data_IF_446580668944
#
_entry.id   IF_446580668944
#
_cell.length_a   1.000
_cell.length_b   1.000
_cell.length_c   1.000
_cell.angle_alpha   90.00
_cell.angle_beta   90.00
_cell.angle_gamma   90.00
#
_symmetry.space_group_name_H-M   'P 1'
#
loop_
_entity.id
_entity.type
_entity.pdbx_description
1 polymer ?
#
# COMPACT_ATOMS: atom_id res chain seq x y z
N UNK A 1 -36.97 -28.93 -14.52
CA UNK A 1 -37.21 -27.27 -15.59
C UNK A 1 -35.40 -27.06 -14.94
N UNK A 2 -34.58 -27.82 -16.22
CA UNK A 2 -33.50 -27.89 -16.68
C UNK A 2 -32.98 -26.08 -16.50
N UNK A 3 -31.84 -25.57 -15.66
CA UNK A 3 -31.39 -24.46 -16.01
C UNK A 3 -30.32 -24.37 -17.57
N UNK A 4 -30.12 -23.55 -18.62
CA UNK A 4 -29.45 -23.33 -19.43
C UNK A 4 -27.91 -23.52 -19.94
N UNK A 5 -27.38 -24.29 -19.71
CA UNK A 5 -25.98 -24.06 -20.31
C UNK A 5 -25.71 -23.17 -21.08
N UNK A 6 -25.13 -22.03 -20.24
CA UNK A 6 -24.53 -21.34 -21.47
C UNK A 6 -23.23 -21.80 -21.94
N UNK A 7 -23.21 -22.09 -22.66
CA UNK A 7 -22.40 -22.35 -23.60
C UNK A 7 -20.96 -21.74 -23.97
N UNK A 8 -20.23 -20.85 -23.19
CA UNK A 8 -19.21 -20.06 -23.75
C UNK A 8 -18.43 -20.61 -24.98
N UNK A 9 -19.14 -19.98 -26.05
CA UNK A 9 -18.29 -19.77 -27.18
C UNK A 9 -17.52 -19.10 -27.27
N UNK A 10 -16.06 -19.60 -27.41
CA UNK A 10 -15.03 -19.21 -28.03
C UNK A 10 -14.70 -18.70 -28.99
N UNK A 11 -15.00 -17.32 -28.91
CA UNK A 11 -15.50 -16.79 -30.83
C UNK A 11 -13.70 -16.05 -30.86
N UNK A 12 -13.24 -17.00 -32.34
CA UNK A 12 -11.98 -16.74 -32.34
C UNK A 12 -11.72 -15.16 -32.85
N UNK A 13 -10.63 -14.59 -32.48
CA UNK A 13 -10.38 -13.13 -32.21
C UNK A 13 -10.08 -12.45 -33.83
N UNK A 14 -10.85 -11.62 -34.25
CA UNK A 14 -10.83 -11.75 -35.59
C UNK A 14 -9.08 -11.33 -35.92
N UNK A 15 -8.69 -11.75 -37.13
CA UNK A 15 -7.31 -11.18 -37.72
C UNK A 15 -7.00 -10.36 -37.54
N UNK A 16 -7.62 -9.33 -37.98
CA UNK A 16 -7.75 -7.46 -38.32
C UNK A 16 -7.27 -7.33 -36.37
N UNK A 17 -8.21 -7.54 -35.42
CA UNK A 17 -8.15 -7.27 -34.18
C UNK A 17 -6.72 -7.67 -33.76
N UNK A 18 -6.10 -9.01 -34.07
CA UNK A 18 -5.04 -9.83 -33.88
C UNK A 18 -3.82 -8.78 -34.00
N UNK A 19 -4.20 -8.44 -35.61
CA UNK A 19 -2.83 -8.14 -36.10
C UNK A 19 -2.89 -6.58 -35.53
N UNK A 20 -3.58 -5.78 -34.84
CA UNK A 20 -3.21 -5.17 -33.80
C UNK A 20 -3.21 -5.19 -32.94
N UNK A 21 -3.52 -6.13 -32.29
CA UNK A 21 -3.31 -6.17 -30.49
C UNK A 21 -1.16 -6.63 -30.89
N UNK A 22 -1.24 -7.12 -31.82
CA UNK A 22 0.47 -7.94 -32.25
C UNK A 22 1.06 -7.09 -32.59
N UNK A 23 1.11 -5.64 -32.88
CA UNK A 23 1.72 -5.06 -33.71
C UNK A 23 1.71 -3.43 -32.83
N UNK A 24 0.35 -3.18 -32.19
CA UNK A 24 0.81 -1.87 -31.45
C UNK A 24 2.17 -1.82 -30.32
N UNK A 25 2.74 -0.78 -30.37
CA UNK A 25 3.55 -0.76 -28.92
C UNK A 25 2.78 -0.68 -27.77
N UNK A 26 3.25 -1.28 -26.44
CA UNK A 26 2.91 -1.53 -25.43
C UNK A 26 2.42 -0.06 -24.85
N UNK A 27 2.79 0.91 -24.90
CA UNK A 27 2.21 2.23 -24.59
C UNK A 27 1.38 2.47 -25.23
N UNK A 28 0.94 2.27 -26.76
CA UNK A 28 -0.18 2.84 -27.25
C UNK A 28 -1.38 1.57 -27.23
N UNK A 29 -0.92 0.36 -27.06
CA UNK A 29 -2.08 -0.58 -26.46
C UNK A 29 -2.69 -0.26 -24.86
N UNK A 30 -2.16 0.12 -24.15
CA UNK A 30 -2.42 0.38 -22.59
C UNK A 30 -3.27 1.57 -22.81
N UNK A 31 -2.86 2.75 -23.70
CA UNK A 31 -3.71 3.90 -23.93
C UNK A 31 -4.56 3.70 -24.38
N UNK A 32 -5.46 2.62 -25.73
CA UNK A 32 -6.56 2.05 -26.45
C UNK A 32 -6.96 1.28 -25.18
N UNK A 33 -6.70 0.78 -23.95
CA UNK A 33 -7.34 0.04 -23.07
C UNK A 33 -7.93 0.68 -22.34
N UNK A 34 -7.20 1.80 -21.63
CA UNK A 34 -7.59 2.75 -20.53
C UNK A 34 -9.03 3.48 -21.53
N UNK A 35 -8.39 3.66 -22.88
CA UNK A 35 -10.04 4.68 -23.66
C UNK A 35 -11.32 3.94 -23.20
N UNK A 36 -11.12 2.50 -23.97
CA UNK A 36 -11.95 1.62 -24.13
C UNK A 36 -12.74 1.45 -22.64
N UNK A 37 -11.66 1.39 -21.53
CA UNK A 37 -12.62 1.10 -20.22
C UNK A 37 -13.00 2.29 -19.67
N UNK A 38 -12.75 3.73 -20.39
CA UNK A 38 -13.30 4.71 -19.50
C UNK A 38 -14.34 5.36 -20.25
N UNK A 39 -14.91 4.91 -21.97
CA UNK A 39 -15.62 4.92 -22.74
C UNK A 39 -16.85 3.55 -22.07
N UNK A 40 -16.75 2.93 -21.85
CA UNK A 40 -17.21 1.22 -22.09
C UNK A 40 -17.05 0.59 -21.11
N UNK A 41 -17.66 1.36 -20.10
CA UNK A 41 -17.68 0.31 -18.27
C UNK A 41 -18.03 -0.84 -18.16
N UNK A 42 -18.55 -1.24 -19.21
CA UNK A 42 -18.53 -2.83 -19.07
C UNK A 42 -17.78 -3.96 -19.51
N UNK A 43 -16.62 -3.37 -19.88
CA UNK A 43 -15.25 -4.26 -20.22
C UNK A 43 -14.91 -4.12 -19.04
N UNK A 44 -14.75 -3.20 -18.03
CA UNK A 44 -13.85 -3.68 -16.76
C UNK A 44 -14.09 -5.17 -16.31
N UNK A 45 -14.99 -4.86 -16.17
CA UNK A 45 -15.41 -6.30 -15.34
C UNK A 45 -15.02 -7.76 -16.08
N UNK A 46 -14.64 -7.74 -17.49
CA UNK A 46 -14.65 -8.19 -18.15
C UNK A 46 -12.71 -8.65 -18.36
N UNK A 47 -12.10 -7.74 -18.48
CA UNK A 47 -10.86 -7.22 -17.90
C UNK A 47 -10.26 -8.17 -17.18
N UNK A 48 -10.89 -7.60 -15.90
CA UNK A 48 -10.52 -8.35 -14.14
C UNK A 48 -10.70 -9.52 -14.34
N UNK A 49 -11.66 -10.29 -14.99
CA UNK A 49 -12.04 -11.64 -15.15
C UNK A 49 -11.10 -12.58 -16.30
N UNK A 50 -10.68 -11.67 -17.17
CA UNK A 50 -9.53 -12.66 -18.05
C UNK A 50 -8.12 -12.51 -17.54
N UNK A 51 -8.22 -11.68 -16.69
CA UNK A 51 -6.73 -11.54 -16.22
C UNK A 51 -6.70 -12.41 -14.93
N UNK A 52 -7.75 -12.62 -14.09
CA UNK A 52 -7.93 -13.39 -12.96
C UNK A 52 -7.41 -15.20 -13.45
N UNK A 53 -8.01 -15.35 -14.41
CA UNK A 53 -7.80 -16.37 -14.96
C UNK A 53 -6.81 -16.90 -15.62
N UNK A 54 -6.36 -15.87 -16.57
CA UNK A 54 -4.38 -16.12 -16.85
C UNK A 54 -4.17 -16.59 -16.04
N UNK A 55 -3.88 -15.66 -14.24
CA UNK A 55 -3.34 -14.98 -13.19
C UNK A 55 -3.16 -17.12 -12.64
N UNK A 56 -4.49 -17.27 -12.39
CA UNK A 56 -4.66 -18.43 -11.36
C UNK A 56 -3.89 -19.92 -12.73
N UNK A 57 -4.56 -19.48 -14.09
CA UNK A 57 -3.79 -20.69 -15.27
C UNK A 57 -2.05 -20.25 -15.13
N UNK A 58 -1.52 -19.12 -14.76
CA UNK A 58 -0.13 -19.76 -14.62
C UNK A 58 0.48 -19.70 -13.68
N UNK A 59 -0.19 -19.54 -12.38
CA UNK A 59 -0.01 -19.60 -11.18
C UNK A 59 0.67 -20.95 -10.41
N UNK A 60 0.70 -22.26 -11.25
CA UNK A 60 1.46 -23.45 -11.13
C UNK A 60 3.06 -23.07 -11.54
N UNK A 61 3.35 -22.36 -12.74
CA UNK A 61 4.37 -22.87 -12.90
C UNK A 61 5.44 -21.20 -12.65
N UNK A 62 4.46 -20.33 -11.27
CA UNK A 62 4.85 -19.23 -11.56
C UNK A 62 5.84 -19.51 -10.25
N UNK A 63 7.28 -19.23 -9.86
CA UNK A 63 8.14 -19.23 -8.97
C UNK A 63 8.62 -18.38 -8.24
N UNK A 64 8.77 -17.76 -6.92
CA UNK A 64 9.20 -16.40 -6.53
C UNK A 64 10.76 -16.14 -6.76
N UNK A 65 11.73 -17.48 -7.23
CA UNK A 65 13.03 -17.41 -7.75
C UNK A 65 14.07 -16.83 -6.52
N UNK A 66 14.79 -16.28 -6.64
CA UNK A 66 15.89 -15.18 -6.09
C UNK A 66 15.65 -13.64 -6.07
N UNK A 67 15.32 -12.98 -5.45
CA UNK A 67 14.41 -11.75 -5.28
C UNK A 67 15.49 -10.61 -4.88
N UNK A 68 16.89 -10.61 -4.86
CA UNK A 68 17.96 -9.95 -3.87
C UNK A 68 19.05 -10.80 -4.61
N UNK A 69 20.30 -10.18 -4.92
CA UNK A 69 21.27 -10.49 -5.29
C UNK A 69 22.74 -9.67 -4.43
N UNK A 70 23.87 -9.97 -4.11
CA UNK A 70 24.80 -9.44 -3.58
C UNK A 70 25.02 -9.59 -2.60
N UNK A 71 25.71 -9.15 -1.40
CA UNK A 71 26.09 -8.94 -0.36
C UNK A 71 25.97 -7.39 0.63
N UNK A 72 26.41 -7.40 1.67
CA UNK A 72 26.73 -6.48 2.30
C UNK A 72 28.53 -5.63 2.27
N UNK A 73 28.86 -5.80 1.54
CA UNK A 73 30.43 -5.66 1.07
C UNK A 73 30.17 -5.11 -0.12
N UNK A 74 29.66 -5.33 -1.66
CA UNK A 74 29.10 -5.43 -2.73
C UNK A 74 27.85 -4.94 -2.84
N UNK A 75 27.06 -4.11 -2.19
CA UNK A 75 26.02 -4.13 -1.97
C UNK A 75 24.97 -4.83 -2.23
N UNK A 76 23.69 -4.32 -2.08
CA UNK A 76 22.54 -5.77 -1.83
C UNK A 76 21.52 -5.06 -3.13
N UNK A 77 21.18 -5.21 -4.37
CA UNK A 77 20.50 -5.32 -5.24
C UNK A 77 19.29 -6.21 -5.57
N UNK A 78 18.23 -5.67 -5.98
CA UNK A 78 17.00 -6.73 -6.31
C UNK A 78 17.02 -6.78 -7.61
N UNK A 79 16.62 -8.33 -7.95
CA UNK A 79 16.85 -9.40 -9.13
C UNK A 79 15.67 -8.87 -10.41
N UNK A 80 15.55 -9.06 -11.69
CA UNK A 80 14.89 -9.22 -12.28
C UNK A 80 13.68 -9.94 -11.86
N UNK A 81 13.22 -11.36 -11.18
CA UNK A 81 12.36 -11.46 -10.33
C UNK A 81 12.08 -10.93 -9.41
N UNK A 82 12.76 -10.09 -8.52
CA UNK A 82 11.71 -9.00 -7.49
C UNK A 82 10.86 -8.11 -8.55
N UNK A 83 11.23 -7.80 -9.87
CA UNK A 83 10.25 -6.93 -10.36
C UNK A 83 9.61 -7.43 -11.04
N UNK A 84 9.45 -9.09 -11.77
CA UNK A 84 8.28 -9.99 -12.37
C UNK A 84 7.66 -10.14 -11.04
N UNK A 85 7.81 -10.51 -9.37
CA UNK A 85 6.92 -10.70 -8.80
C UNK A 85 5.89 -9.27 -8.64
N UNK A 86 6.54 -8.17 -8.19
CA UNK A 86 5.85 -7.26 -7.77
C UNK A 86 4.84 -6.39 -8.69
N UNK A 87 5.07 -6.94 -10.25
CA UNK A 87 4.87 -6.95 -11.38
C UNK A 87 2.88 -7.80 -11.41
N UNK A 88 3.74 -8.72 -11.10
CA UNK A 88 2.70 -10.12 -10.69
C UNK A 88 1.73 -9.69 -10.20
N UNK A 89 2.38 -9.63 -8.61
CA UNK A 89 1.02 -8.48 -7.50
C UNK A 89 0.32 -8.07 -7.76
N UNK A 90 0.57 -6.67 -8.34
CA UNK A 90 -0.18 -5.51 -8.65
C UNK A 90 -1.43 -6.15 -9.92
N UNK A 91 -0.93 -7.05 -10.73
CA UNK A 91 -1.43 -7.39 -11.49
C UNK A 91 -2.60 -8.42 -10.50
N UNK A 92 -2.39 -9.06 -9.66
CA UNK A 92 -3.93 -9.92 -9.20
C UNK A 92 -4.14 -8.80 -7.95
N UNK A 93 -3.70 -7.72 -7.18
CA UNK A 93 -4.52 -6.85 -6.78
C UNK A 93 -5.85 -5.80 -7.66
N UNK A 94 -5.03 -5.82 -8.81
CA UNK A 94 -6.29 -4.89 -9.79
C UNK A 94 -6.88 -5.71 -10.17
N UNK A 95 -7.06 -7.47 -9.98
CA UNK A 95 -7.99 -8.18 -10.73
C UNK A 95 -8.68 -8.85 -9.91
N UNK A 96 -8.54 -8.38 -8.61
CA UNK A 96 -9.40 -8.84 -7.17
C UNK A 96 -8.84 -10.07 -6.58
N UNK A 97 -7.71 -10.88 -7.12
CA UNK A 97 -6.65 -11.51 -6.01
C UNK A 97 -5.99 -11.27 -4.96
N UNK A 98 -6.82 -10.56 -4.33
CA UNK A 98 -5.59 -9.51 -3.04
C UNK A 98 -5.22 -10.77 -2.15
N UNK A 99 -5.84 -11.88 -1.49
CA UNK A 99 -5.63 -12.35 -0.80
C UNK A 99 -4.03 -14.17 -1.48
N UNK A 100 -4.24 -13.95 -2.39
CA UNK A 100 -3.06 -14.49 -3.37
C UNK A 100 -2.16 -13.67 -3.46
N UNK A 101 -2.03 -12.01 -3.73
CA UNK A 101 -1.42 -11.09 -3.93
C UNK A 101 -0.26 -11.02 -2.56
N UNK A 102 -1.47 -10.74 -0.96
CA UNK A 102 -0.64 -11.13 -0.06
C UNK A 102 0.09 -12.46 0.79
N UNK A 103 0.11 -12.96 -0.27
CA UNK A 103 1.09 -14.42 0.06
C UNK A 103 2.10 -14.33 -0.52
N UNK A 104 2.30 -13.62 -1.87
CA UNK A 104 3.49 -13.32 -2.58
C UNK A 104 4.11 -12.08 -2.00
N UNK A 105 3.70 -11.61 -1.35
CA UNK A 105 4.07 -10.22 -0.42
C UNK A 105 5.03 -10.64 0.36
N UNK A 106 4.39 -11.78 1.33
CA UNK A 106 4.52 -12.29 2.77
C UNK A 106 5.75 -12.86 2.51
N UNK A 107 6.18 -13.72 0.80
CA UNK A 107 7.27 -14.29 0.86
C UNK A 107 8.62 -13.23 0.32
N UNK A 108 8.38 -12.43 0.13
CA UNK A 108 8.94 -11.26 -0.66
C UNK A 108 9.48 -10.70 1.11
N UNK A 109 8.27 -10.48 2.14
CA UNK A 109 9.24 -10.15 3.44
C UNK A 109 10.03 -11.01 4.04
N UNK A 110 9.42 -12.52 3.72
CA UNK A 110 10.11 -13.92 4.35
C UNK A 110 11.69 -13.80 3.62
N UNK A 111 12.02 -13.10 2.54
CA UNK A 111 13.34 -12.95 2.02
C UNK A 111 13.79 -11.74 1.81
N UNK A 112 13.32 -10.66 2.64
CA UNK A 112 13.67 -9.60 3.08
C UNK A 112 14.43 -9.62 4.63
N UNK A 113 13.71 -10.32 5.17
CA UNK A 113 14.12 -10.78 6.47
C UNK A 113 15.61 -11.34 6.53
N UNK A 114 16.20 -12.24 5.68
CA UNK A 114 17.18 -12.88 5.40
C UNK A 114 18.37 -12.53 4.80
N UNK A 115 17.94 -11.08 4.38
CA UNK A 115 18.71 -9.91 4.34
C UNK A 115 19.96 -9.75 5.39
N UNK A 116 21.21 -9.88 5.11
CA UNK A 116 22.05 -9.30 6.16
C UNK A 116 22.78 -7.82 5.37
N UNK A 117 21.72 -7.09 5.87
CA UNK A 117 22.27 -5.54 5.64
C UNK A 117 23.61 -5.27 6.90
N UNK A 118 24.32 -4.42 6.08
CA UNK A 118 25.84 -3.82 6.89
C UNK A 118 25.81 -2.95 7.86
N UNK A 119 26.31 -2.66 8.41
CA UNK A 119 26.55 -1.65 9.49
C UNK A 119 25.92 -0.28 9.08
N UNK A 120 26.22 -0.11 7.59
CA UNK A 120 25.10 1.05 7.24
C UNK A 120 24.12 0.66 6.37
N UNK A 121 23.14 2.17 6.49
CA UNK A 121 21.91 1.93 5.89
C UNK A 121 22.01 1.42 4.65
N UNK A 122 21.05 0.79 4.10
CA UNK A 122 20.94 -0.16 2.44
C UNK A 122 20.73 0.82 2.11
N UNK A 123 21.74 0.63 0.22
CA UNK A 123 21.47 0.93 -0.87
C UNK A 123 19.90 1.79 -1.00
N UNK A 124 19.95 3.58 -1.28
CA UNK A 124 18.74 4.07 -1.53
C UNK A 124 17.91 3.17 -2.68
N UNK A 125 18.32 2.78 -3.83
CA UNK A 125 17.89 1.72 -4.65
C UNK A 125 17.10 0.67 -4.31
N UNK A 126 17.67 -0.07 -3.20
CA UNK A 126 16.99 -1.63 -2.45
C UNK A 126 16.07 -0.27 -1.31
N UNK A 127 16.17 0.55 -1.30
CA UNK A 127 15.11 0.92 -0.16
C UNK A 127 13.91 1.52 -0.62
N UNK A 128 14.03 2.37 -2.17
CA UNK A 128 13.01 2.64 -2.68
C UNK A 128 12.26 1.34 -3.44
N UNK A 129 12.93 0.23 -3.82
CA UNK A 129 12.69 -0.92 -3.95
C UNK A 129 11.33 -1.77 -2.43
N UNK A 130 12.06 -1.97 -1.77
CA UNK A 130 11.47 -2.22 -0.69
C UNK A 130 9.98 -1.45 -0.18
N UNK A 131 10.41 0.40 0.11
CA UNK A 131 9.12 0.83 0.05
C UNK A 131 8.12 0.80 -0.88
N UNK A 132 8.29 0.85 -2.15
CA UNK A 132 7.76 0.49 -3.10
C UNK A 132 6.26 -0.89 -2.42
N UNK A 133 7.19 -1.71 -1.88
CA UNK A 133 6.67 -3.38 -1.75
C UNK A 133 5.64 -2.46 -0.10
N UNK A 134 6.15 -1.98 0.48
CA UNK A 134 5.11 -1.64 1.75
C UNK A 134 4.03 -0.78 1.10
N UNK A 135 4.29 0.37 0.09
CA UNK A 135 2.99 0.44 -0.50
C UNK A 135 1.92 -0.19 -1.46
N UNK A 136 2.10 -1.70 -1.89
CA UNK A 136 1.66 -2.62 -2.62
C UNK A 136 1.13 -3.54 -1.25
N UNK A 137 1.45 -3.75 -0.01
CA UNK A 137 0.87 -4.04 0.94
C UNK A 137 -0.30 -3.01 1.62
N UNK A 138 -0.22 -1.84 1.44
CA UNK A 138 -0.82 -1.28 1.84
C UNK A 138 -2.01 -1.50 0.86
N UNK A 139 -1.55 -1.02 -0.17
CA UNK A 139 -2.82 -1.44 -1.39
C UNK A 139 -3.77 -2.42 -1.39
N UNK A 140 -3.30 -3.67 -1.38
CA UNK A 140 -3.71 -5.07 -1.08
C UNK A 140 -4.52 -5.24 0.14
N UNK A 141 -4.13 -4.25 1.62
CA UNK A 141 -5.01 -4.77 2.62
C UNK A 141 -6.18 -3.40 2.37
N UNK A 142 -6.02 -2.22 1.21
CA UNK A 142 -7.27 -1.46 0.87
C UNK A 142 -7.91 -2.62 0.21
N UNK A 143 -7.77 -3.30 -0.33
CA UNK A 143 -8.08 -4.34 -1.71
C UNK A 143 -8.85 -5.34 -0.85
N UNK A 144 -8.78 -5.93 0.43
CA UNK A 144 -9.36 -6.88 1.41
C UNK A 144 -10.43 -6.08 2.38
N UNK A 145 -10.07 -4.66 2.13
CA UNK A 145 -11.27 -4.05 3.00
C UNK A 145 -12.53 -3.46 2.03
N UNK A 146 -12.24 -3.56 0.98
CA UNK A 146 -13.09 -3.05 0.12
C UNK A 146 -13.87 -4.53 -0.18
N UNK A 147 -12.86 -5.61 -0.11
CA UNK A 147 -13.85 -7.04 -0.17
C UNK A 147 -14.61 -7.65 0.96
N UNK A 148 -14.26 -7.51 2.04
CA UNK A 148 -15.03 -7.13 3.31
C UNK A 148 -16.73 -6.35 3.48
N UNK A 149 -16.22 -5.24 2.91
CA UNK A 149 -17.26 -4.09 2.92
C UNK A 149 -18.14 -4.59 1.82
N UNK A 150 -19.58 -4.94 2.50
CA UNK A 150 -20.95 -5.31 1.52
C UNK A 150 -21.99 -4.10 2.09
N UNK A 151 -22.81 -4.10 0.89
CA UNK A 151 -23.72 -2.73 1.11
C UNK A 151 -25.12 -2.96 2.76
N UNK A 152 -24.66 -4.48 3.09
CA UNK A 152 -25.13 -4.96 4.80
C UNK A 152 -24.73 -4.35 5.45
N UNK A 153 -22.84 -4.04 5.45
CA UNK A 153 -22.00 -4.10 6.54
C UNK A 153 -20.91 -4.94 6.36
N UNK A 154 -19.91 -4.94 7.06
CA UNK A 154 -18.51 -5.48 7.17
C UNK A 154 -19.09 -7.16 7.31
N UNK A 155 -18.53 -7.93 6.48
CA UNK A 155 -18.40 -9.03 7.07
C UNK A 155 -17.10 -9.59 7.37
N UNK A 156 -17.17 -11.06 8.25
CA UNK A 156 -16.25 -11.42 9.18
C UNK A 156 -15.40 -12.24 7.73
N UNK A 157 -13.75 -12.43 8.42
CA UNK A 157 -12.93 -13.21 7.50
C UNK A 157 -13.35 -14.33 7.22
N UNK A 158 -13.06 -14.96 6.08
CA UNK A 158 -12.59 -16.71 6.30
C UNK A 158 -11.67 -17.39 6.83
N UNK A 159 -11.89 -18.67 7.08
CA UNK A 159 -10.48 -18.87 7.98
C UNK A 159 -9.61 -18.83 7.23
N UNK A 160 -9.10 -19.08 5.88
CA UNK A 160 -7.84 -18.83 5.02
C UNK A 160 -7.50 -17.55 4.60
N UNK A 161 -8.55 -16.58 4.93
CA UNK A 161 -8.75 -15.12 4.94
C UNK A 161 -7.79 -14.58 6.28
N UNK A 162 -8.18 -14.84 6.58
CA UNK A 162 -7.73 -14.77 8.53
C UNK A 162 -6.10 -15.55 8.32
N UNK A 163 -5.98 -16.54 7.86
CA UNK A 163 -4.94 -16.86 7.83
C UNK A 163 -3.72 -16.61 7.05
N UNK A 164 -4.09 -16.09 6.12
CA UNK A 164 -3.00 -15.23 5.17
C UNK A 164 -2.90 -13.66 6.04
N UNK A 165 -3.36 -13.09 6.38
CA UNK A 165 -3.36 -12.06 7.25
C UNK A 165 -2.51 -11.98 8.34
N UNK A 166 -2.59 -12.83 9.48
CA UNK A 166 -2.04 -13.78 10.47
C UNK A 166 -0.57 -14.06 9.89
N UNK A 167 -0.67 -14.47 8.74
CA UNK A 167 1.18 -14.81 8.41
C UNK A 167 1.77 -14.13 7.66
N UNK A 168 1.24 -13.13 7.16
CA UNK A 168 1.59 -11.69 6.67
C UNK A 168 2.03 -10.72 8.29
N UNK A 169 1.35 -10.37 9.24
CA UNK A 169 1.53 -9.92 10.17
C UNK A 169 3.09 -10.62 11.07
N UNK A 170 2.91 -11.96 10.97
CA UNK A 170 3.80 -12.91 11.58
C UNK A 170 5.58 -12.42 10.74
N UNK A 171 5.65 -12.41 9.09
CA UNK A 171 6.33 -12.31 8.42
C UNK A 171 7.40 -10.85 8.79
N UNK A 172 6.26 -9.83 8.84
CA UNK A 172 6.28 -8.31 9.00
C UNK A 172 6.94 -8.42 10.30
N UNK A 173 6.78 -8.65 11.95
CA UNK A 173 7.23 -8.56 13.05
C UNK A 173 8.53 -9.19 13.29
N UNK A 174 8.72 -10.45 13.15
CA UNK A 174 9.60 -11.14 12.50
C UNK A 174 10.77 -10.71 11.48
N UNK A 175 10.52 -9.69 10.32
CA UNK A 175 11.61 -9.22 9.81
C UNK A 175 11.47 -7.83 10.55
N UNK A 176 10.86 -7.02 11.20
CA UNK A 176 11.43 -6.06 12.11
C UNK A 176 12.30 -6.29 13.12
N UNK A 177 12.01 -7.32 13.72
CA UNK A 177 13.00 -7.61 14.49
C UNK A 177 14.36 -7.99 14.12
N UNK A 178 14.30 -8.96 12.92
CA UNK A 178 15.49 -9.15 11.69
C UNK A 178 16.59 -7.91 11.81
N UNK A 179 15.37 -6.73 11.30
CA UNK A 179 16.17 -5.86 10.80
C UNK A 179 16.73 -4.60 12.11
N UNK A 180 15.88 -4.24 13.17
CA UNK A 180 16.74 -3.70 14.21
C UNK A 180 17.59 -4.49 14.78
N UNK A 181 17.46 -6.00 15.21
CA UNK A 181 18.69 -6.60 15.49
C UNK A 181 20.31 -6.22 14.59
N UNK A 182 20.11 -5.82 13.29
CA UNK A 182 20.81 -5.75 12.18
C UNK A 182 21.41 -4.29 12.35
N UNK A 183 20.84 -3.04 13.69
CA UNK A 183 21.42 -2.12 14.00
C UNK A 183 20.69 -0.86 13.34
N UNK A 184 19.69 -1.48 12.26
CA UNK A 184 19.01 -0.28 11.35
C UNK A 184 17.90 -0.26 12.60
N UNK A 185 17.43 1.21 12.70
CA UNK A 185 16.49 2.32 13.44
C UNK A 185 15.05 2.15 12.64
N UNK A 186 15.53 2.72 11.26
CA UNK A 186 14.13 2.80 10.25
C UNK A 186 13.73 2.04 10.10
N UNK A 187 12.18 0.98 10.14
CA UNK A 187 11.99 -0.36 9.50
C UNK A 187 11.28 0.23 8.19
N UNK A 188 11.61 -0.45 7.09
CA UNK A 188 11.10 -0.15 5.84
C UNK A 188 9.51 0.00 5.37
N UNK A 189 8.59 -1.13 6.34
CA UNK A 189 7.55 -1.76 6.90
C UNK A 189 6.76 -1.42 7.30
N UNK A 190 6.83 -0.33 8.23
CA UNK A 190 6.16 0.26 8.99
C UNK A 190 4.90 0.59 8.90
N UNK A 191 4.07 1.57 7.30
CA UNK A 191 2.92 1.73 7.08
C UNK A 191 2.41 0.11 6.91
N UNK A 192 2.87 -0.55 6.28
CA UNK A 192 1.94 -1.68 5.69
C UNK A 192 1.59 -2.70 7.31
N UNK A 193 2.88 -2.79 8.35
CA UNK A 193 2.65 -3.11 9.95
C UNK A 193 1.95 -2.28 10.76
N UNK A 194 1.01 -1.38 10.56
CA UNK A 194 0.42 -0.08 11.18
C UNK A 194 -1.19 -0.90 10.65
N UNK A 195 -1.27 -0.73 9.15
CA UNK A 195 -2.14 -0.70 8.21
C UNK A 195 -3.09 -2.65 8.41
N UNK A 196 -2.50 -3.10 8.72
CA UNK A 196 -2.56 -4.58 9.03
C UNK A 196 -2.53 -5.20 10.33
N UNK A 197 -2.67 -4.46 11.62
CA UNK A 197 -2.97 -4.35 12.78
C UNK A 197 -4.23 -3.96 12.67
N UNK A 198 -4.36 -2.88 12.04
CA UNK A 198 -5.93 -2.12 12.61
C UNK A 198 -6.79 -3.60 11.62
N UNK A 199 -6.32 -3.64 10.78
CA UNK A 199 -7.23 -5.59 9.72
C UNK A 199 -7.55 -6.31 10.99
N UNK A 200 -6.21 -6.25 11.81
CA UNK A 200 -6.71 -8.32 12.62
C UNK A 200 -6.78 -7.36 13.95
N UNK A 201 -7.00 -6.50 14.26
CA UNK A 201 -7.25 -6.32 15.75
C UNK A 201 -5.97 -6.76 16.92
N UNK A 202 -4.89 -6.60 16.25
CA UNK A 202 -3.52 -7.26 17.15
C UNK A 202 -3.26 -6.00 17.47
N UNK A 203 -2.84 -6.42 18.92
CA UNK A 203 -2.18 -5.31 19.93
C UNK A 203 -0.86 -5.52 19.34
N UNK A 204 -0.32 -4.77 18.77
CA UNK A 204 0.96 -4.30 18.38
C UNK A 204 1.80 -3.26 19.43
N UNK A 205 2.68 -4.03 20.33
CA UNK A 205 3.87 -2.90 20.40
C UNK A 205 4.32 -2.15 19.71
N UNK A 206 3.84 -1.52 18.67
CA UNK A 206 4.49 -0.40 18.32
C UNK A 206 4.86 0.72 19.15
N UNK A 207 6.24 0.50 19.30
CA UNK A 207 7.30 1.46 19.89
C UNK A 207 7.36 2.91 19.23
N UNK A 208 6.41 3.22 19.41
CA UNK A 208 6.02 4.66 18.94
C UNK A 208 4.65 5.27 20.00
N UNK A 209 4.80 5.90 21.30
CA UNK A 209 3.77 6.10 22.12
C UNK A 209 1.98 6.57 21.46
N UNK A 210 1.66 5.37 21.86
CA UNK A 210 -0.06 5.75 21.81
C UNK A 210 -0.67 4.46 21.48
N UNK A 211 -1.12 3.79 22.87
CA UNK A 211 -1.77 3.04 23.50
C UNK A 211 -3.43 3.48 22.58
N UNK A 212 -3.50 2.30 21.78
CA UNK A 212 -5.07 1.92 21.19
C UNK A 212 -5.39 1.08 21.45
N UNK A 213 -6.23 0.80 22.81
CA UNK A 213 -7.12 0.31 22.95
C UNK A 213 -8.47 1.30 23.24
N UNK A 214 -9.33 1.06 22.37
CA UNK A 214 -10.74 1.91 22.55
C UNK A 214 -11.21 2.25 24.05
N UNK A 215 -10.66 3.14 25.01
CA UNK A 215 -11.39 4.17 26.18
C UNK A 215 -10.07 5.06 26.39
N UNK A 216 -10.34 5.85 26.16
CA UNK A 216 -9.55 7.10 27.27
C UNK A 216 -9.52 6.82 28.44
N UNK A 217 -8.06 6.37 29.07
CA UNK A 217 -7.64 8.03 30.05
C UNK A 217 -6.27 8.40 29.86
N UNK A 218 -5.82 9.37 30.43
CA UNK A 218 -5.19 10.42 30.36
C UNK A 218 -4.20 9.78 31.46
N UNK A 219 -3.15 9.48 31.13
CA UNK A 219 -1.66 9.00 31.16
C UNK A 219 -0.50 9.85 30.88
N UNK A 220 0.24 10.40 31.75
CA UNK A 220 1.61 11.01 31.60
C UNK A 220 2.96 9.64 31.09
N UNK A 221 3.25 10.21 29.74
CA UNK A 221 4.48 9.59 29.43
C UNK A 221 5.11 10.23 28.16
N UNK A 222 6.69 10.58 28.84
CA UNK A 222 7.19 11.60 28.35
C UNK A 222 7.43 11.12 26.80
N UNK A 223 7.41 12.23 25.98
CA UNK A 223 7.28 11.89 24.48
C UNK A 223 8.50 12.95 24.39
N UNK A 224 9.25 12.42 22.79
CA UNK A 224 10.40 13.19 22.24
C UNK A 224 9.53 14.27 22.19
N UNK A 225 9.76 15.75 22.52
CA UNK A 225 8.89 17.01 21.82
C UNK A 225 9.11 17.25 19.69
N UNK A 226 7.97 17.06 19.35
CA UNK A 226 8.46 17.49 17.78
C UNK A 226 8.12 19.05 18.61
N UNK A 227 9.04 20.57 18.29
CA UNK A 227 8.94 21.60 18.05
C UNK A 227 7.91 22.13 17.88
N UNK A 228 6.81 22.78 18.51
CA UNK A 228 5.36 23.54 18.31
C UNK A 228 5.91 24.20 17.07
N UNK A 229 5.14 23.79 15.96
CA UNK A 229 5.32 24.53 14.78
C UNK A 229 4.43 25.36 14.34
N UNK A 230 5.17 26.44 14.71
CA UNK A 230 3.94 27.76 14.64
C UNK A 230 3.91 27.81 13.30
N UNK A 231 2.50 27.62 13.01
CA UNK A 231 1.77 27.23 11.41
C UNK A 231 1.74 28.54 10.64
N UNK A 232 2.22 29.27 10.11
CA UNK A 232 1.80 30.67 9.71
C UNK A 232 0.52 30.61 8.90
N UNK A 233 -0.40 31.12 8.94
CA UNK A 233 -1.48 31.29 8.59
C UNK A 233 -1.40 30.87 7.17
N UNK A 234 -2.65 30.59 5.89
CA UNK A 234 -2.12 30.38 4.91
C UNK A 234 -2.25 31.45 3.93
N UNK A 235 -1.59 31.31 3.25
CA UNK A 235 -2.03 32.85 1.98
C UNK A 235 -2.59 33.11 1.58
N UNK A 236 -3.37 32.79 1.17
CA UNK A 236 -5.10 32.82 0.41
C UNK A 236 -5.98 31.96 0.90
N UNK A 237 -7.44 32.53 1.43
CA UNK A 237 -8.58 32.01 1.67
C UNK A 237 -9.84 31.98 1.43
N UNK A 238 -10.88 31.30 0.99
CA UNK A 238 -11.89 31.59 1.14
C UNK A 238 -13.20 30.90 1.91
N UNK A 239 -14.15 31.59 1.86
CA UNK A 239 -15.14 31.18 2.62
C UNK A 239 -15.89 29.94 2.00
N UNK A 240 -16.78 28.88 2.85
CA UNK A 240 -17.11 28.15 2.44
C UNK A 240 -18.08 27.52 3.85
N UNK A 241 -19.76 28.16 3.54
CA UNK A 241 -20.73 28.06 4.70
C UNK A 241 -20.26 28.29 5.83
N UNK A 242 -19.12 29.82 6.00
CA UNK A 242 -18.65 30.55 7.18
C UNK A 242 -17.80 29.85 7.71
N UNK A 243 -17.22 28.87 7.14
CA UNK A 243 -15.98 28.23 7.57
C UNK A 243 -14.94 28.54 6.86
N UNK A 244 -13.73 29.34 6.68
CA UNK A 244 -12.90 30.34 6.16
C UNK A 244 -11.29 28.92 6.35
N UNK A 245 -11.38 28.47 4.54
CA UNK A 245 -10.86 27.60 4.32
C UNK A 245 -9.40 28.14 3.38
N UNK A 246 -8.41 27.41 3.03
CA UNK A 246 -7.11 28.20 2.18
C UNK A 246 -7.47 27.15 1.17
N UNK A 247 -7.18 28.20 0.29
CA UNK A 247 -7.59 27.77 -1.41
C UNK A 247 -6.67 26.78 -1.86
N UNK A 248 -5.68 26.14 -1.05
CA UNK A 248 -5.06 24.88 -1.68
C UNK A 248 -5.16 24.16 -1.00
N UNK A 249 -5.72 22.18 -1.44
CA UNK A 249 -6.12 21.36 -0.45
C UNK A 249 -4.56 20.31 -1.34
N UNK A 250 -3.81 19.74 0.02
CA UNK A 250 -2.70 18.76 -0.66
C UNK A 250 -3.50 17.76 -0.81
N UNK A 251 -3.84 17.01 -2.30
CA UNK A 251 -3.83 15.93 -2.41
C UNK A 251 -3.25 14.56 -1.93
N UNK A 252 -3.70 13.22 -1.09
CA UNK A 252 -2.78 12.60 -0.58
C UNK A 252 -3.50 10.97 -1.51
N UNK A 253 -3.83 11.17 -2.70
CA UNK A 253 -3.98 10.10 -3.77
C UNK A 253 -2.65 9.35 -4.41
N UNK A 254 -1.87 10.39 -4.32
CA UNK A 254 -0.42 9.44 -4.33
C UNK A 254 0.21 7.69 -3.45
N UNK A 255 -0.68 8.38 -2.40
CA UNK A 255 -0.43 7.06 -1.43
C UNK A 255 -1.78 6.11 -1.33
N UNK A 256 -2.02 6.05 -2.52
CA UNK A 256 -2.93 4.80 -2.71
C UNK A 256 -2.87 3.71 -3.80
N UNK A 257 -1.19 3.98 -4.41
CA UNK A 257 -0.81 2.86 -4.99
C UNK A 257 0.83 3.29 -5.05
N UNK A 258 1.80 2.62 -5.30
CA UNK A 258 2.83 2.63 -5.73
C UNK A 258 3.14 2.77 -7.11
N UNK A 259 1.83 2.51 -7.75
CA UNK A 259 1.67 2.90 -9.36
C UNK A 259 1.88 4.79 -9.50
N UNK A 260 1.55 5.18 -8.36
CA UNK A 260 1.39 6.67 -8.19
C UNK A 260 2.66 7.57 -7.84
N UNK A 261 3.06 6.89 -6.67
CA UNK A 261 4.30 7.03 -5.82
C UNK A 261 4.75 6.56 -4.49
N UNK A 262 5.99 6.78 -4.59
CA UNK A 262 6.78 5.56 -3.12
C UNK A 262 6.83 6.60 -2.47
N UNK A 263 6.98 6.47 -1.31
CA UNK A 263 7.18 7.32 0.31
C UNK A 263 7.11 6.33 1.62
N UNK A 264 8.66 6.25 2.16
CA UNK A 264 8.10 5.72 3.59
C UNK A 264 7.33 6.80 4.78
N UNK A 265 6.97 5.99 6.19
CA UNK A 265 6.34 6.58 7.01
C UNK A 265 6.98 8.26 7.20
N UNK A 266 8.00 7.83 7.47
CA UNK A 266 8.93 9.18 7.72
C UNK A 266 9.12 9.81 6.62
N UNK A 267 9.48 9.42 5.15
CA UNK A 267 9.67 10.70 4.60
C UNK A 267 7.66 11.17 3.94
N UNK A 268 6.70 10.62 4.47
CA UNK A 268 5.68 11.02 5.04
C UNK A 268 5.60 12.17 5.83
N UNK A 269 5.72 11.68 6.60
CA UNK A 269 5.76 12.72 7.80
C UNK A 269 6.81 13.69 7.87
N UNK A 270 8.00 13.58 7.18
CA UNK A 270 9.22 15.15 6.48
C UNK A 270 8.29 15.88 5.85
N UNK A 271 7.57 15.25 4.97
CA UNK A 271 6.58 16.52 4.31
C UNK A 271 5.77 16.95 4.87
N UNK A 272 4.93 15.67 5.54
CA UNK A 272 3.49 16.99 6.45
C UNK A 272 4.16 17.71 6.96
N UNK A 273 5.24 17.58 7.83
CA UNK A 273 5.70 18.79 8.93
C UNK A 273 6.02 20.16 8.06
N UNK A 274 6.61 19.82 6.68
CA UNK A 274 7.14 20.62 6.13
C UNK A 274 5.80 21.73 5.02
N UNK A 275 5.35 21.14 5.15
CA UNK A 275 3.70 21.17 4.60
C UNK A 275 3.16 22.26 5.49
N UNK A 276 3.10 22.09 6.72
CA UNK A 276 2.52 22.66 8.01
C UNK A 276 3.72 23.80 8.22
N UNK A 277 4.60 23.72 8.30
CA UNK A 277 5.68 24.97 8.44
C UNK A 277 5.28 26.44 7.57
N UNK A 278 4.97 26.08 6.44
CA UNK A 278 4.36 26.80 4.98
C UNK A 278 3.22 27.09 5.07
N UNK A 279 2.02 26.85 6.28
CA UNK A 279 1.03 26.75 6.29
C UNK A 279 -0.05 26.19 5.40
N UNK A 280 0.69 25.28 4.86
CA UNK A 280 -0.64 23.99 3.77
C UNK A 280 -1.30 23.11 4.82
N UNK A 281 -2.32 23.65 5.05
CA UNK A 281 -3.06 23.13 6.51
C UNK A 281 -4.68 22.31 6.00
N UNK A 282 -4.91 22.34 4.64
CA UNK A 282 -5.52 21.38 4.34
C UNK A 282 -5.78 20.55 3.36
N UNK A 283 -5.84 19.30 3.76
CA UNK A 283 -5.42 17.62 3.01
C UNK A 283 -6.88 17.02 2.39
N UNK A 284 -6.59 16.90 1.38
CA UNK A 284 -7.51 15.93 0.66
C UNK A 284 -7.40 14.56 0.66
N UNK A 285 -8.28 13.75 0.94
CA UNK A 285 -8.17 12.34 1.93
C UNK A 285 -9.59 11.43 1.37
N UNK A 286 -9.13 10.42 0.88
CA UNK A 286 -10.57 9.16 0.95
C UNK A 286 -10.50 7.87 1.31
N UNK A 287 -11.28 7.24 1.71
CA UNK A 287 -11.45 5.75 1.93
C UNK A 287 -10.25 4.80 0.84
N UNK A 288 -10.21 5.26 -0.57
CA UNK A 288 -9.18 4.48 -1.34
C UNK A 288 -7.97 4.96 -1.56
N UNK A 289 -7.45 5.92 -0.36
CA UNK A 289 -6.31 6.37 -0.75
C UNK A 289 -5.82 5.72 0.18
N UNK A 290 -5.47 4.27 0.03
CA UNK A 290 -4.66 3.43 0.98
C UNK A 290 -4.72 3.71 2.43
N UNK A 291 -3.77 4.20 3.12
CA UNK A 291 -3.64 4.45 4.76
C UNK A 291 -3.68 5.99 4.68
N UNK A 292 -3.85 6.71 3.91
CA UNK A 292 -3.84 8.16 3.82
C UNK A 292 -4.86 8.80 5.36
N UNK A 293 -5.10 8.36 5.76
CA UNK A 293 -6.33 8.60 7.16
C UNK A 293 -5.48 8.32 7.82
N UNK A 294 -5.21 7.13 7.88
CA UNK A 294 -4.73 6.49 9.21
C UNK A 294 -3.24 7.46 9.50
N UNK A 295 -2.48 7.52 8.50
CA UNK A 295 -1.26 7.90 8.57
C UNK A 295 -1.38 9.75 8.65
N UNK A 296 -2.20 10.34 8.61
CA UNK A 296 -2.71 11.92 8.72
C UNK A 296 -2.87 11.90 10.05
N UNK A 297 -3.92 11.12 10.88
CA UNK A 297 -4.33 11.60 12.25
C UNK A 297 -3.27 10.81 13.01
N UNK A 298 -2.30 9.94 12.26
CA UNK A 298 -1.17 9.74 13.47
C UNK A 298 -0.53 10.77 13.75
N UNK A 299 0.10 11.28 12.51
CA UNK A 299 0.79 12.62 12.75
C UNK A 299 -0.11 14.09 13.18
N UNK A 300 -1.55 14.43 13.10
CA UNK A 300 -1.53 15.09 14.26
C UNK A 300 -1.83 14.82 15.63
N UNK A 301 -1.89 13.94 15.51
CA UNK A 301 -2.40 13.56 17.00
C UNK A 301 -0.68 13.51 17.92
N UNK A 302 0.48 13.12 17.15
CA UNK A 302 2.17 13.65 17.48
C UNK A 302 1.89 15.41 17.85
N UNK A 303 1.71 16.06 16.72
CA UNK A 303 2.02 17.48 16.95
C UNK A 303 0.68 18.12 17.75
N UNK A 304 -0.45 17.73 18.12
CA UNK A 304 -0.82 18.50 19.42
C UNK A 304 -0.61 17.98 20.50
N UNK A 305 -0.25 16.41 20.82
CA UNK A 305 0.12 15.94 22.02
C UNK A 305 1.05 17.15 22.83
N UNK A 306 2.33 17.85 21.93
CA UNK A 306 3.38 18.57 22.28
C UNK A 306 2.68 19.96 23.05
N UNK A 307 1.41 20.19 22.64
CA UNK A 307 0.69 21.50 23.12
C UNK A 307 0.06 21.44 24.30
N UNK A 308 -0.06 20.27 24.51
CA UNK A 308 -1.03 20.18 26.08
C UNK A 308 0.03 19.94 27.14
N UNK A 309 1.31 19.85 26.93
CA UNK A 309 2.53 19.55 28.24
C UNK A 309 2.78 20.98 28.66
N UNK A 310 2.42 21.94 27.61
CA UNK A 310 3.73 23.37 28.06
C UNK A 310 2.44 24.10 29.24
#
# INVERSE_FOLDING_TARGET
>A
MSLPETRIATAHVNLMTDTVIANLPPEALRSVMRSILTTDPGFTGALECHTRRYLLKTSPSFSIGELFTGDASSGLETTVQFTTTQQRIRVMLGSGLCFEGLGLLGDIIDKCRALRLGEHPPEERLLQSLVSVDGDIVQALTAVEKKLTLPSGRRDLAEDESRSLTRLVRSLLECRKGWRSQGQNEFVFERSLGAVADITSTNLDLEDGGDHSSSLPRGQGHVPAVPAVNIPPPPETFDLQGTSLPRLFCGLWQLSSPSWGIASKEQISRQFSRYLSKGFVAYDMADHYGDAEVLFVRFESFSTAVEKDC
#
